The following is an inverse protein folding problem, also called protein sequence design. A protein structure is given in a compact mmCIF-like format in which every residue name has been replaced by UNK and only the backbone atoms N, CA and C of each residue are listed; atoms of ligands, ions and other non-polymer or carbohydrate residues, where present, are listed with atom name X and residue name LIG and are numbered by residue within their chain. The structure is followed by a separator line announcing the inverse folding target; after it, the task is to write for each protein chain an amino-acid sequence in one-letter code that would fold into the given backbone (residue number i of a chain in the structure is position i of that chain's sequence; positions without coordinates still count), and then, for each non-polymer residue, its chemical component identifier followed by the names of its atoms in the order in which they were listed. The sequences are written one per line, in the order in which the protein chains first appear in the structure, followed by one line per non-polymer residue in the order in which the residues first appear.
data_IF_770975729438
#
_entry.id   IF_770975729438
#
_cell.length_a   1.000
_cell.length_b   1.000
_cell.length_c   1.000
_cell.angle_alpha   90.00
_cell.angle_beta   90.00
_cell.angle_gamma   90.00
#
_symmetry.space_group_name_H-M   'P 1'
#
loop_
_entity.id
_entity.type
_entity.pdbx_description
1 polymer ?
#
# COMPACT_ATOMS: atom_id res chain seq x y z
N UNK A 1 5.11 -13.85 -23.66
CA UNK A 1 4.97 -14.16 -21.96
C UNK A 1 5.21 -13.37 -20.93
N UNK A 2 4.74 -12.39 -21.56
CA UNK A 2 5.15 -11.29 -20.63
C UNK A 2 4.35 -11.37 -19.55
N UNK A 3 3.11 -12.09 -19.50
CA UNK A 3 1.70 -12.35 -18.61
C UNK A 3 2.00 -13.60 -17.68
N UNK A 4 3.45 -14.20 -17.71
CA UNK A 4 3.31 -15.14 -16.93
C UNK A 4 4.18 -15.90 -15.51
N UNK A 5 4.30 -13.79 -15.06
CA UNK A 5 4.74 -14.13 -14.04
C UNK A 5 4.53 -13.06 -13.30
N UNK A 6 4.84 -13.30 -11.85
CA UNK A 6 4.41 -12.59 -11.03
C UNK A 6 6.04 -11.83 -10.29
N UNK A 7 5.84 -10.28 -10.07
CA UNK A 7 6.44 -9.00 -9.68
C UNK A 7 6.74 -9.17 -8.04
N UNK A 8 7.76 -9.66 -7.11
CA UNK A 8 7.56 -9.52 -6.04
C UNK A 8 7.43 -7.81 -5.90
N UNK A 9 6.85 -7.72 -4.86
CA UNK A 9 6.35 -6.20 -4.36
C UNK A 9 6.50 -6.22 -3.08
N UNK A 10 6.09 -5.04 -2.05
CA UNK A 10 5.88 -4.66 -0.80
C UNK A 10 5.16 -3.98 -0.62
N UNK A 11 4.22 -3.67 0.26
CA UNK A 11 3.34 -2.68 0.28
C UNK A 11 3.18 -1.77 2.05
N UNK A 12 2.49 -0.99 2.29
CA UNK A 12 1.98 -0.49 3.50
C UNK A 12 0.66 -0.06 4.13
N UNK A 13 0.23 -0.37 5.45
CA UNK A 13 -1.01 0.48 5.55
C UNK A 13 -0.13 1.24 6.79
N UNK A 14 -0.58 2.52 6.59
CA UNK A 14 0.11 3.46 7.29
C UNK A 14 -0.89 4.46 8.00
N UNK A 15 -1.13 4.18 9.36
CA UNK A 15 -2.23 4.87 10.69
C UNK A 15 -1.66 5.90 10.92
N UNK A 16 -2.66 7.05 11.04
CA UNK A 16 -2.47 7.98 11.85
C UNK A 16 -2.32 8.16 13.23
N UNK A 17 -2.41 8.97 13.74
CA UNK A 17 -2.86 8.55 15.37
C UNK A 17 -4.21 9.02 15.64
N UNK A 18 -4.98 8.97 14.71
CA UNK A 18 -6.77 8.76 15.14
C UNK A 18 -7.07 7.66 14.03
N UNK A 19 -6.04 6.77 13.84
CA UNK A 19 -6.24 5.36 13.36
C UNK A 19 -6.95 5.08 11.99
N UNK A 20 -7.04 6.72 11.36
CA UNK A 20 -6.89 6.28 9.52
C UNK A 20 -5.62 5.82 8.70
N UNK A 21 -6.06 5.84 8.07
CA UNK A 21 -5.26 4.66 6.96
C UNK A 21 -4.57 5.81 5.54
N UNK A 22 -3.44 5.46 5.37
CA UNK A 22 -3.01 6.61 3.97
C UNK A 22 -3.75 5.73 3.02
N UNK A 23 -3.92 6.65 1.85
CA UNK A 23 -4.39 5.98 0.45
C UNK A 23 -3.98 6.98 -0.25
N UNK A 24 -3.53 6.48 -1.29
CA UNK A 24 -3.00 7.46 -2.53
C UNK A 24 -3.44 7.66 -4.11
N UNK A 25 -3.78 8.31 -4.70
CA UNK A 25 -4.61 8.27 -6.22
C UNK A 25 -3.69 8.40 -6.82
N UNK A 26 -3.57 7.17 -8.00
CA UNK A 26 -2.31 7.43 -9.11
C UNK A 26 -2.51 8.27 -10.25
N UNK A 27 -2.06 8.91 -10.64
CA UNK A 27 -1.98 9.99 -11.90
C UNK A 27 -2.83 9.04 -13.04
N UNK A 28 -3.98 9.74 -13.32
CA UNK A 28 -4.43 9.13 -14.53
C UNK A 28 -5.24 7.42 -14.21
N UNK A 29 -5.76 7.28 -13.31
CA UNK A 29 -6.03 7.09 -12.49
C UNK A 29 -7.78 6.45 -13.25
N UNK A 30 -8.65 5.78 -13.91
CA UNK A 30 -9.68 6.19 -14.73
C UNK A 30 -10.79 6.58 -13.98
N UNK A 31 -11.11 5.07 -12.81
CA UNK A 31 -11.96 5.24 -11.98
C UNK A 31 -11.83 5.78 -10.78
N UNK A 32 -11.17 6.64 -10.41
CA UNK A 32 -10.90 7.56 -9.17
C UNK A 32 -10.33 6.60 -8.39
N UNK A 33 -9.93 5.23 -8.36
CA UNK A 33 -9.58 4.05 -7.39
C UNK A 33 -8.49 4.54 -6.62
N UNK A 34 -8.37 4.27 -5.44
CA UNK A 34 -7.13 4.92 -4.36
C UNK A 34 -6.46 4.02 -4.34
N UNK A 35 -5.20 3.67 -3.60
CA UNK A 35 -4.54 2.40 -3.18
C UNK A 35 -3.70 2.98 -2.23
N UNK A 36 -3.38 1.43 -1.28
CA UNK A 36 -2.25 1.96 -0.51
C UNK A 36 -1.14 2.27 -0.78
N UNK A 37 0.26 2.39 -0.26
CA UNK A 37 1.61 3.02 -0.93
C UNK A 37 1.88 1.42 -1.10
N UNK A 38 2.32 1.16 -2.42
CA UNK A 38 3.22 0.07 -2.62
C UNK A 38 4.25 -0.29 -4.07
N UNK A 39 4.95 -0.74 -3.90
CA UNK A 39 5.90 -0.92 -5.34
C UNK A 39 6.73 -2.13 -5.45
N UNK A 40 7.60 -2.64 -6.53
CA UNK A 40 8.00 -3.79 -6.55
C UNK A 40 9.55 -3.41 -5.71
N UNK A 41 10.04 -4.76 -5.35
CA UNK A 41 11.09 -5.13 -4.95
C UNK A 41 12.56 -5.30 -5.92
N UNK A 42 13.45 -5.03 -6.14
CA UNK A 42 14.51 -4.58 -6.72
C UNK A 42 16.04 -5.78 -6.55
N UNK A 43 16.29 -6.08 -7.37
CA UNK A 43 17.46 -7.10 -7.56
C UNK A 43 17.95 -6.82 -5.94
N UNK A 44 18.34 -8.10 -5.13
CA UNK A 44 19.07 -8.05 -4.41
C UNK A 44 18.54 -7.47 -3.07
N UNK A 45 17.48 -6.85 -3.07
CA UNK A 45 16.91 -5.75 -1.86
C UNK A 45 16.42 -6.74 -1.41
N UNK A 46 15.75 -6.29 0.28
CA UNK A 46 15.71 -6.58 1.12
C UNK A 46 13.89 -6.19 0.96
N UNK A 47 13.43 -7.25 1.64
CA UNK A 47 11.41 -6.71 1.59
C UNK A 47 11.62 -5.24 2.02
N UNK A 48 12.22 -5.19 3.56
CA UNK A 48 11.98 -3.95 4.18
C UNK A 48 12.58 -2.75 4.12
N UNK A 49 13.99 -3.06 2.91
CA UNK A 49 14.54 -1.75 2.51
C UNK A 49 13.47 -1.08 1.29
N UNK A 50 12.93 -2.11 0.58
CA UNK A 50 11.76 -1.56 -0.54
C UNK A 50 10.53 -0.86 -0.03
N UNK A 51 10.40 -1.34 1.12
CA UNK A 51 9.35 -0.73 1.62
C UNK A 51 9.31 0.93 2.34
N UNK A 52 10.85 0.79 2.89
CA UNK A 52 11.46 2.47 3.11
C UNK A 52 11.55 3.08 1.78
N UNK A 53 11.94 2.46 0.65
CA UNK A 53 12.18 2.94 -0.58
C UNK A 53 11.29 3.55 -0.92
N UNK A 54 10.29 2.70 -1.44
CA UNK A 54 9.03 2.79 -1.87
C UNK A 54 8.23 3.84 -1.22
N UNK A 55 7.81 3.75 0.31
CA UNK A 55 7.34 5.11 1.03
C UNK A 55 7.64 6.60 0.86
N UNK A 56 9.20 6.34 0.56
CA UNK A 56 10.04 7.93 0.12
C UNK A 56 9.56 8.05 -1.10
N UNK A 57 9.60 7.71 -1.80
CA UNK A 57 9.15 7.35 -3.28
C UNK A 57 7.87 8.51 -3.77
N UNK A 58 6.80 7.38 -2.70
CA UNK A 58 5.15 7.90 -3.09
C UNK A 58 4.99 8.64 -2.70
N UNK A 59 5.59 8.89 -1.49
CA UNK A 59 4.82 9.28 -0.31
C UNK A 59 5.81 10.96 0.70
N UNK A 60 6.84 10.46 0.19
CA UNK A 60 8.02 11.61 0.92
C UNK A 60 7.65 11.07 2.47
N UNK A 61 7.37 9.89 3.10
CA UNK A 61 8.06 9.69 4.45
C UNK A 61 9.38 9.07 4.48
N UNK A 62 10.10 9.36 5.61
CA UNK A 62 11.61 9.16 5.40
C UNK A 62 11.54 7.73 6.43
N UNK A 63 12.12 6.85 6.98
CA UNK A 63 12.14 5.67 8.15
C UNK A 63 11.83 6.69 9.41
N UNK A 64 12.44 7.45 9.62
CA UNK A 64 12.07 8.26 10.88
C UNK A 64 10.74 8.53 11.08
N UNK A 65 9.95 8.75 9.62
CA UNK A 65 8.00 9.25 9.75
C UNK A 65 7.59 8.19 9.87
N UNK A 66 8.18 7.02 10.46
CA UNK A 66 6.83 5.92 10.46
C UNK A 66 7.46 4.86 11.26
N UNK A 67 6.91 4.12 11.81
CA UNK A 67 7.53 2.61 12.93
C UNK A 67 6.46 1.71 12.30
N UNK A 68 7.77 0.26 12.10
CA UNK A 68 6.84 -1.15 11.48
C UNK A 68 5.89 -1.51 12.75
N UNK A 69 5.40 -1.93 13.14
CA UNK A 69 4.20 -2.41 14.24
C UNK A 69 3.97 -3.37 13.91
N UNK A 70 3.70 -4.07 12.48
CA UNK A 70 3.54 -5.68 12.37
C UNK A 70 3.87 -5.82 10.80
N UNK A 71 4.01 -6.58 9.98
CA UNK A 71 3.78 -7.21 9.06
C UNK A 71 2.68 -8.93 9.16
N UNK A 72 2.37 -8.51 7.87
CA UNK A 72 1.66 -9.90 7.47
C UNK A 72 2.50 -11.28 7.09
N UNK A 73 1.84 -12.22 8.00
CA UNK A 73 2.66 -13.38 8.09
C UNK A 73 2.78 -14.49 6.50
N UNK A 74 2.34 -14.12 5.40
CA UNK A 74 2.10 -14.04 4.08
C UNK A 74 2.51 -13.47 3.07
N UNK A 75 2.78 -14.09 2.08
CA UNK A 75 3.13 -12.80 0.60
C UNK A 75 1.81 -12.98 0.14
N UNK A 76 0.80 -12.18 -0.11
CA UNK A 76 -0.20 -11.65 -0.75
C UNK A 76 -0.45 -11.33 -2.28
N UNK A 77 -0.94 -12.36 -3.18
CA UNK A 77 -0.93 -12.27 -4.56
C UNK A 77 -1.89 -11.58 -4.94
N UNK A 78 -1.84 -10.36 -6.04
CA UNK A 78 -3.38 -10.16 -6.74
C UNK A 78 -2.93 -9.95 -8.00
N UNK A 79 -3.65 -10.61 -8.93
CA UNK A 79 -3.82 -10.73 -10.39
C UNK A 79 -4.27 -9.15 -11.02
N UNK A 80 -2.98 -8.50 -12.00
CA UNK A 80 -3.75 -7.13 -12.72
C UNK A 80 -5.14 -7.49 -13.87
N UNK A 81 -5.68 -6.40 -13.73
CA UNK A 81 -6.83 -7.16 -14.97
C UNK A 81 -5.80 -7.14 -16.66
N UNK A 82 -6.21 -7.38 -17.39
CA UNK A 82 -5.67 -7.96 -19.11
C UNK A 82 -4.67 -6.80 -19.41
N UNK A 83 -6.25 -5.59 -19.29
CA UNK A 83 -5.54 -4.51 -20.20
C UNK A 83 -4.19 -4.18 -19.31
N UNK A 84 -3.67 -4.19 -18.20
CA UNK A 84 -2.62 -3.47 -17.57
C UNK A 84 -1.58 -4.09 -17.97
N UNK A 85 -1.59 -5.71 -18.15
CA UNK A 85 -0.49 -6.57 -18.23
C UNK A 85 0.96 -6.29 -19.13
N UNK A 86 1.95 -5.91 -19.13
CA UNK A 86 2.98 -6.20 -19.94
C UNK A 86 4.16 -6.70 -19.59
N UNK A 87 5.47 -5.84 -20.13
CA UNK A 87 6.56 -7.34 -20.00
C UNK A 87 7.32 -6.73 -18.52
N UNK A 88 7.10 -5.64 -18.27
CA UNK A 88 7.38 -4.96 -16.68
C UNK A 88 6.76 -5.65 -15.57
N UNK A 89 4.93 -5.08 -16.26
CA UNK A 89 4.23 -5.37 -14.74
C UNK A 89 4.20 -7.24 -14.54
N UNK A 90 4.09 -8.21 -15.77
CA UNK A 90 3.49 -9.11 -15.47
C UNK A 90 2.37 -9.52 -15.30
N UNK A 91 1.92 -10.62 -15.01
CA UNK A 91 0.32 -11.21 -14.17
C UNK A 91 0.12 -10.14 -13.23
N UNK A 92 0.77 -10.17 -12.42
CA UNK A 92 0.63 -9.53 -11.14
C UNK A 92 1.74 -9.33 -10.11
N UNK A 93 1.17 -8.96 -8.83
CA UNK A 93 2.29 -8.97 -7.88
C UNK A 93 2.04 -10.33 -6.89
N UNK A 94 3.20 -10.36 -6.31
CA UNK A 94 3.10 -11.11 -4.50
C UNK A 94 3.72 -10.13 -4.06
N UNK A 95 3.18 -9.63 -2.54
CA UNK A 95 3.83 -8.39 -2.05
C UNK A 95 3.81 -9.30 -0.38
N UNK A 96 5.20 -8.46 0.21
CA UNK A 96 5.20 -8.68 1.51
C UNK A 96 4.31 -6.96 1.97
N UNK A 97 3.50 -7.38 2.72
CA UNK A 97 2.42 -5.87 3.61
C UNK A 97 3.47 -5.70 5.45
N UNK A 98 3.48 -4.17 5.21
CA UNK A 98 3.73 -4.12 6.38
C UNK A 98 2.21 -3.29 6.85
N UNK A 99 2.33 -3.33 8.55
CA UNK A 99 1.35 -1.85 8.88
C UNK A 99 2.80 -1.32 9.67
N UNK A 100 2.41 0.21 9.28
CA UNK A 100 3.14 1.36 9.82
C UNK A 100 2.32 2.30 10.45
N UNK A 101 2.88 2.96 11.56
CA UNK A 101 2.13 3.90 12.22
C UNK A 101 3.05 5.47 12.32
N UNK A 102 2.22 6.37 11.52
CA UNK A 102 3.01 7.64 11.67
C UNK A 102 2.90 8.39 12.46
N UNK A 103 4.61 8.54 12.67
CA UNK A 103 5.62 9.55 13.37
C UNK A 103 5.65 10.68 12.93
N UNK A 104 5.47 11.10 11.96
CA UNK A 104 5.49 12.14 11.69
C UNK A 104 4.16 13.28 11.65
N UNK A 105 3.76 14.34 11.39
CA UNK A 105 2.47 15.30 11.36
C UNK A 105 1.95 14.65 9.75
N UNK A 106 0.59 14.69 9.36
CA UNK A 106 -0.24 14.46 8.31
C UNK A 106 0.66 14.89 7.41
N UNK A 107 0.70 16.16 7.55
CA UNK A 107 1.15 17.05 6.65
C UNK A 107 2.31 16.42 5.43
N UNK A 108 3.16 15.61 6.74
CA UNK A 108 4.29 15.43 5.77
C UNK A 108 4.45 14.41 4.40
N UNK A 109 3.34 14.24 4.55
CA UNK A 109 2.79 13.39 3.53
C UNK A 109 2.95 14.08 2.38
N UNK A 110 3.44 13.81 1.26
CA UNK A 110 3.52 14.21 -0.30
C UNK A 110 3.72 13.64 -1.40
N UNK A 111 2.94 13.60 -1.80
CA UNK A 111 2.55 12.27 -3.27
C UNK A 111 3.82 13.10 -4.17
N UNK A 112 4.66 12.34 -5.20
CA UNK A 112 5.42 12.57 -6.10
C UNK A 112 5.01 13.53 -7.53
N UNK A 113 3.74 13.76 -7.35
CA UNK A 113 3.29 14.78 -8.98
C UNK A 113 3.18 13.67 -10.14
N UNK A 114 4.39 13.03 -9.88
CA UNK A 114 4.55 11.96 -11.22
C UNK A 114 3.79 10.50 -11.22
N UNK A 115 4.16 9.95 -10.37
CA UNK A 115 3.05 8.61 -10.36
C UNK A 115 1.77 8.43 -9.24
N UNK A 116 1.70 9.67 -8.17
CA UNK A 116 0.15 9.79 -7.55
C UNK A 116 0.56 11.58 -7.54
N UNK A 117 -0.87 11.86 -7.24
CA UNK A 117 -1.06 13.06 -7.62
C UNK A 117 -2.15 13.35 -6.52
N UNK A 118 -2.62 12.56 -5.70
CA UNK A 118 -3.44 13.11 -4.06
C UNK A 118 -3.05 12.21 -3.28
N UNK A 119 -3.54 12.24 -2.02
CA UNK A 119 -2.79 11.30 -0.84
C UNK A 119 -4.49 11.70 0.10
N UNK A 120 -4.33 10.83 1.11
CA UNK A 120 -6.13 11.45 2.03
C UNK A 120 -5.26 10.04 2.65
N UNK A 121 -6.84 10.67 4.22
CA UNK A 121 -6.34 9.38 5.18
C UNK A 121 -8.46 9.25 5.37
N UNK A 122 -8.02 8.38 5.43
CA UNK A 122 -9.83 7.41 5.66
C UNK A 122 -9.65 6.65 6.73
N UNK A 123 -11.00 6.26 7.11
CA UNK A 123 -10.83 5.33 7.65
C UNK A 123 -11.45 3.82 7.74
N UNK A 124 -10.45 2.95 7.83
CA UNK A 124 -10.08 1.65 7.54
C UNK A 124 -11.53 1.02 6.50
N UNK A 125 -12.52 1.10 7.44
CA UNK A 125 -13.88 0.58 6.81
C UNK A 125 -14.28 1.35 5.40
N UNK A 126 -13.50 2.69 5.10
CA UNK A 126 -13.59 3.31 3.56
C UNK A 126 -12.54 2.77 2.64
N UNK A 127 -11.69 2.34 3.22
CA UNK A 127 -10.29 1.39 2.24
C UNK A 127 -11.48 1.06 0.91
N UNK A 128 -11.96 -0.22 1.59
CA UNK A 128 -12.24 -1.00 0.52
C UNK A 128 -13.17 -0.59 -0.70
N UNK A 129 -14.07 0.47 -0.02
CA UNK A 129 -15.05 1.15 -1.30
C UNK A 129 -14.09 2.09 -2.02
N UNK A 130 -12.80 2.22 -1.81
CA UNK A 130 -12.00 3.49 -2.59
C UNK A 130 -10.80 3.08 -3.48
N UNK A 131 -11.36 1.70 -3.13
CA UNK A 131 -9.84 0.85 -3.88
C UNK A 131 -10.57 0.25 -4.95
N UNK A 132 -9.52 -0.14 -6.53
CA UNK A 132 -9.89 -0.47 -7.67
C UNK A 132 -10.74 -2.01 -6.88
N UNK A 133 -11.16 -2.98 -8.02
CA UNK A 133 -11.80 -4.45 -7.35
C UNK A 133 -10.91 -5.41 -7.47
N UNK A 134 -9.67 -5.14 -8.19
CA UNK A 134 -8.30 -6.29 -8.27
C UNK A 134 -7.84 -6.38 -7.02
N UNK A 135 -8.19 -5.28 -6.54
CA UNK A 135 -6.66 -4.81 -5.16
C UNK A 135 -7.72 -5.82 -3.73
N UNK A 136 -9.16 -5.68 -4.28
CA UNK A 136 -10.01 -5.81 -2.95
C UNK A 136 -9.40 -7.34 -2.11
N UNK A 137 -9.51 -8.49 -2.65
CA UNK A 137 -8.80 -9.69 -1.87
C UNK A 137 -7.67 -9.28 -1.30
N UNK A 138 -6.84 -8.89 -1.66
CA UNK A 138 -5.55 -8.44 -0.83
C UNK A 138 -5.83 -7.70 0.26
N UNK A 139 -6.81 -6.60 0.12
CA UNK A 139 -6.86 -5.29 1.08
C UNK A 139 -8.13 -6.26 2.32
N UNK A 140 -8.94 -6.95 1.78
CA UNK A 140 -9.77 -7.74 2.47
C UNK A 140 -8.77 -8.62 4.16
N UNK A 141 -7.33 -8.94 3.26
CA UNK A 141 -6.62 -10.02 3.92
C UNK A 141 -6.06 -9.28 4.72
N UNK A 142 -5.52 -8.08 4.34
CA UNK A 142 -4.59 -7.20 5.61
C UNK A 142 -5.95 -6.48 6.57
N UNK A 143 -7.37 -6.11 6.20
CA UNK A 143 -8.20 -5.64 7.32
C UNK A 143 -7.90 -7.04 8.17
N UNK A 144 -8.27 -8.49 8.13
CA UNK A 144 -8.29 -9.34 8.48
C UNK A 144 -7.17 -9.75 9.85
N UNK A 145 -6.06 -9.52 8.86
CA UNK A 145 -4.55 -9.65 9.66
C UNK A 145 -4.08 -9.00 10.50
N UNK A 146 -4.68 -7.65 10.35
CA UNK A 146 -3.98 -6.89 11.33
C UNK A 146 -5.41 -5.73 12.15
N UNK A 147 -6.44 -6.30 11.90
CA UNK A 147 -7.47 -6.50 12.65
C UNK A 147 -6.90 -5.57 14.38
N UNK A 148 -6.93 -6.53 15.19
CA UNK A 148 -6.31 -6.08 15.99
C UNK A 148 -5.78 -4.41 16.31
N UNK A 149 -4.57 -3.79 15.11
CA UNK A 149 -4.66 -3.06 15.37
C UNK A 149 -5.86 -1.75 14.47
N UNK A 150 -6.98 -2.06 14.23
CA UNK A 150 -7.65 -1.29 13.46
C UNK A 150 -8.81 -0.94 14.26
N UNK A 151 -8.80 -1.48 14.59
CA UNK A 151 -10.17 -1.60 15.80
C UNK A 151 -10.53 -0.52 16.71
N UNK A 152 -9.37 0.37 16.76
CA UNK A 152 -9.10 0.92 17.51
C UNK A 152 -10.06 1.71 18.06
N UNK A 153 -11.03 0.90 18.35
CA UNK A 153 -11.54 1.74 19.30
C UNK A 153 -11.58 1.89 20.82
N UNK A 154 -11.13 1.37 20.64
CA UNK A 154 -10.96 1.69 21.63
C UNK A 154 -11.41 1.75 22.27
N UNK A 155 -11.76 1.91 23.23
CA UNK A 155 -12.81 1.76 23.36
C UNK A 155 -11.59 2.52 24.58
N UNK A 156 -11.88 2.80 25.16
CA UNK A 156 -11.51 2.79 25.63
C UNK A 156 -11.80 3.18 26.10
#
# INVERSE_FOLDING_TARGET
MSDVFFRAGVGAMVLDDAGQVLVMRRKGARDGAWQLPQGGIENGEEPLAALYRELREETGLGRGDVEIVASAGEWLAYELPVEYRNAKTGRGQVQRWFLCRLRAPCEAVRPDGIEFTASEWVAPAQLMARAAPFRLPVYRRLMAEFAAHLGGTRSQ
#
